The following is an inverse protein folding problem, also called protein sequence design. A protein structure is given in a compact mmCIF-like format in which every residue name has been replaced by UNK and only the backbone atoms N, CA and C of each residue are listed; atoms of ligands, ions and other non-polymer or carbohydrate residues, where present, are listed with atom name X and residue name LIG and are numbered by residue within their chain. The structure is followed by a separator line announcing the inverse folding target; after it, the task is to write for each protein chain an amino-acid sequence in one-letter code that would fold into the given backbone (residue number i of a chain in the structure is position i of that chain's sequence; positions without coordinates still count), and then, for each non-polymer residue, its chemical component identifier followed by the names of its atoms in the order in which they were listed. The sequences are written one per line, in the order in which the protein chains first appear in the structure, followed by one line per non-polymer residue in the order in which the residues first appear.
data_IF_303122091848
#
_entry.id   IF_303122091848
#
_cell.length_a   1.000
_cell.length_b   1.000
_cell.length_c   1.000
_cell.angle_alpha   90.00
_cell.angle_beta   90.00
_cell.angle_gamma   90.00
#
_symmetry.space_group_name_H-M   'P 1'
#
loop_
_entity.id
_entity.type
_entity.pdbx_description
1 polymer ?
2 non-polymer ?
3 non-polymer ?
4 non-polymer ?
5 non-polymer ?
6 water ?
#
# COMPACT_ATOMS: atom_id res chain seq x y z
N UNK A 1 8.73 8.75 -14.09
CA UNK A 1 8.54 10.02 -13.44
C UNK A 1 7.89 9.79 -12.09
N UNK A 2 7.28 10.81 -11.52
CA UNK A 2 6.74 10.81 -10.16
C UNK A 2 5.63 9.76 -10.06
N UNK A 3 4.72 9.72 -11.02
CA UNK A 3 3.61 8.74 -10.90
C UNK A 3 4.15 7.31 -10.93
N UNK A 4 5.13 7.03 -11.80
CA UNK A 4 5.70 5.67 -11.81
C UNK A 4 6.38 5.38 -10.48
N UNK A 5 7.00 6.37 -9.87
CA UNK A 5 7.72 6.13 -8.60
C UNK A 5 6.72 5.75 -7.54
N UNK A 6 5.51 6.32 -7.58
CA UNK A 6 4.48 5.92 -6.60
C UNK A 6 4.21 4.41 -6.74
N UNK A 7 4.12 3.95 -7.99
CA UNK A 7 3.88 2.51 -8.26
C UNK A 7 5.06 1.68 -7.79
N UNK A 8 6.27 2.11 -8.08
CA UNK A 8 7.51 1.42 -7.63
C UNK A 8 7.48 1.27 -6.11
N UNK A 9 7.31 2.37 -5.38
CA UNK A 9 7.37 2.32 -3.91
C UNK A 9 6.25 1.42 -3.39
N UNK A 10 5.09 1.50 -4.01
CA UNK A 10 3.91 0.70 -3.57
C UNK A 10 4.17 -0.78 -3.74
N UNK A 11 4.97 -1.20 -4.70
CA UNK A 11 5.23 -2.61 -4.94
C UNK A 11 6.15 -3.24 -3.90
N UNK A 12 6.79 -2.46 -3.04
CA UNK A 12 7.63 -3.03 -1.96
C UNK A 12 7.58 -2.07 -0.80
N UNK A 13 6.40 -1.64 -0.40
CA UNK A 13 6.30 -0.39 0.41
C UNK A 13 6.80 -0.58 1.83
N UNK A 14 6.55 -1.72 2.46
CA UNK A 14 6.98 -1.89 3.86
C UNK A 14 8.50 -1.72 3.86
N UNK A 15 9.18 -2.32 2.92
CA UNK A 15 10.67 -2.22 2.85
C UNK A 15 11.13 -0.78 2.59
N UNK A 16 10.62 -0.13 1.56
CA UNK A 16 11.03 1.26 1.21
C UNK A 16 10.71 2.17 2.40
N UNK A 17 9.51 2.04 2.94
CA UNK A 17 9.07 2.89 4.05
C UNK A 17 10.03 2.73 5.22
N UNK A 18 10.34 1.51 5.62
CA UNK A 18 11.28 1.35 6.74
C UNK A 18 12.66 1.88 6.36
N UNK A 19 13.15 1.58 5.17
CA UNK A 19 14.51 2.07 4.78
C UNK A 19 14.61 3.61 4.73
N UNK A 20 13.60 4.30 4.20
CA UNK A 20 13.60 5.77 4.15
C UNK A 20 13.49 6.36 5.54
N UNK A 21 12.58 5.85 6.37
CA UNK A 21 12.42 6.35 7.74
C UNK A 21 13.73 6.13 8.50
N UNK A 22 14.40 5.00 8.33
CA UNK A 22 15.69 4.74 9.01
C UNK A 22 16.70 5.76 8.46
N UNK A 23 16.66 6.05 7.18
CA UNK A 23 17.60 7.04 6.60
C UNK A 23 17.40 8.40 7.29
N UNK A 24 16.14 8.77 7.46
CA UNK A 24 15.72 10.00 8.16
C UNK A 24 16.22 9.97 9.60
N UNK A 25 15.91 8.92 10.36
CA UNK A 25 16.33 8.95 11.77
C UNK A 25 17.86 8.95 11.87
N UNK A 26 18.57 8.27 10.98
CA UNK A 26 20.07 8.23 11.10
C UNK A 26 20.69 9.58 10.66
N UNK A 27 20.13 10.25 9.65
CA UNK A 27 20.65 11.54 9.17
C UNK A 27 20.36 12.61 10.22
N UNK A 28 19.26 12.50 10.94
CA UNK A 28 18.73 13.54 11.89
C UNK A 28 18.40 12.88 13.21
N UNK A 29 19.41 12.40 13.96
CA UNK A 29 19.16 11.62 15.16
C UNK A 29 18.38 12.42 16.22
N UNK A 30 18.47 13.76 16.20
CA UNK A 30 17.67 14.56 17.15
C UNK A 30 16.16 14.39 16.86
N UNK A 31 15.76 13.99 15.67
CA UNK A 31 14.32 13.73 15.39
C UNK A 31 13.76 12.60 16.28
N UNK A 32 14.59 11.83 16.98
CA UNK A 32 14.01 10.85 17.94
C UNK A 32 13.40 11.53 19.18
N UNK A 33 13.44 12.85 19.37
CA UNK A 33 12.66 13.34 20.55
C UNK A 33 11.16 13.20 20.24
N UNK A 34 10.74 12.82 19.02
CA UNK A 34 9.32 12.48 18.78
C UNK A 34 9.10 10.97 18.69
N UNK A 35 10.16 10.18 18.97
CA UNK A 35 10.10 8.70 18.87
C UNK A 35 10.94 8.11 20.00
N UNK A 36 10.51 8.36 21.24
CA UNK A 36 11.25 7.93 22.45
C UNK A 36 11.48 6.42 22.44
N UNK A 37 10.51 5.66 21.93
CA UNK A 37 10.61 4.18 21.98
C UNK A 37 11.48 3.63 20.86
N UNK A 38 12.06 4.47 20.00
CA UNK A 38 13.02 3.99 18.97
C UNK A 38 14.47 4.28 19.38
N UNK A 39 14.68 4.93 20.52
CA UNK A 39 16.03 5.25 21.02
C UNK A 39 16.72 3.94 21.40
N UNK A 40 18.02 3.92 21.16
CA UNK A 40 18.96 2.88 21.63
C UNK A 40 18.73 1.56 20.92
N UNK A 41 18.36 1.63 19.64
CA UNK A 41 18.12 0.42 18.80
C UNK A 41 18.77 0.59 17.43
N UNK A 42 19.36 -0.50 16.95
CA UNK A 42 19.97 -0.57 15.61
C UNK A 42 18.84 -0.70 14.59
N UNK A 43 19.20 -0.54 13.31
CA UNK A 43 18.19 -0.68 12.23
C UNK A 43 17.51 -2.05 12.36
N UNK A 44 18.27 -3.14 12.49
CA UNK A 44 17.68 -4.51 12.48
C UNK A 44 16.74 -4.69 13.69
N UNK A 45 17.06 -4.06 14.82
CA UNK A 45 16.25 -4.12 16.07
C UNK A 45 14.93 -3.37 15.82
N UNK A 46 14.97 -2.18 15.23
CA UNK A 46 13.73 -1.45 14.85
C UNK A 46 12.87 -2.28 13.93
N UNK A 47 13.46 -2.93 12.94
CA UNK A 47 12.64 -3.69 11.97
C UNK A 47 12.04 -4.95 12.61
N UNK A 48 12.45 -5.24 13.85
CA UNK A 48 11.82 -6.30 14.70
C UNK A 48 10.69 -5.76 15.59
N UNK A 49 10.53 -4.42 15.68
CA UNK A 49 9.60 -3.77 16.66
C UNK A 49 8.24 -3.52 15.99
N UNK A 50 7.15 -4.09 16.50
CA UNK A 50 5.87 -4.14 15.77
C UNK A 50 5.42 -2.74 15.39
N UNK A 51 5.48 -1.80 16.33
CA UNK A 51 4.93 -0.45 16.06
C UNK A 51 5.80 0.25 15.03
N UNK A 52 7.10 0.00 15.03
CA UNK A 52 7.97 0.58 13.99
C UNK A 52 7.51 0.18 12.58
N UNK A 53 7.42 -1.12 12.28
CA UNK A 53 6.98 -1.59 10.97
C UNK A 53 5.61 -1.07 10.66
N UNK A 54 4.69 -1.21 11.59
CA UNK A 54 3.26 -0.98 11.26
C UNK A 54 3.06 0.54 11.13
N UNK A 55 3.58 1.34 12.05
CA UNK A 55 3.36 2.80 11.97
C UNK A 55 4.08 3.32 10.74
N UNK A 56 5.31 2.91 10.46
CA UNK A 56 6.03 3.47 9.30
C UNK A 56 5.29 3.07 8.02
N UNK A 57 4.82 1.83 7.88
CA UNK A 57 4.09 1.47 6.64
C UNK A 57 2.82 2.32 6.52
N UNK A 58 2.04 2.48 7.59
CA UNK A 58 0.78 3.28 7.54
C UNK A 58 1.13 4.71 7.14
N UNK A 59 2.21 5.24 7.64
CA UNK A 59 2.64 6.62 7.25
C UNK A 59 2.84 6.64 5.73
N UNK A 60 3.59 5.70 5.16
CA UNK A 60 3.96 5.68 3.72
C UNK A 60 2.75 5.28 2.91
N UNK A 61 1.84 4.52 3.48
CA UNK A 61 0.56 4.22 2.76
C UNK A 61 -0.14 5.52 2.47
N UNK A 62 -0.27 6.36 3.47
CA UNK A 62 -1.01 7.62 3.29
C UNK A 62 -0.13 8.59 2.49
N UNK A 63 1.19 8.58 2.69
CA UNK A 63 2.03 9.49 1.85
C UNK A 63 1.83 9.18 0.37
N UNK A 64 1.72 7.88 0.01
CA UNK A 64 1.58 7.48 -1.41
C UNK A 64 0.20 7.95 -1.88
N UNK A 65 -0.80 7.94 -1.02
CA UNK A 65 -2.17 8.42 -1.39
C UNK A 65 -2.11 9.93 -1.66
N UNK A 66 -1.38 10.66 -0.82
CA UNK A 66 -1.30 12.12 -0.99
C UNK A 66 -0.53 12.43 -2.28
N UNK A 67 0.53 11.69 -2.54
CA UNK A 67 1.30 11.88 -3.80
C UNK A 67 0.45 11.53 -5.02
N UNK A 68 -0.33 10.46 -4.90
CA UNK A 68 -1.21 9.99 -6.01
C UNK A 68 -2.30 11.02 -6.29
N UNK A 69 -2.81 11.70 -5.28
CA UNK A 69 -3.91 12.69 -5.41
C UNK A 69 -3.39 14.05 -5.88
N UNK A 70 -2.08 14.25 -5.85
CA UNK A 70 -1.42 15.51 -6.25
C UNK A 70 -1.54 15.70 -7.77
N UNK A 71 -1.54 16.94 -8.17
CA UNK A 71 -1.31 17.32 -9.58
C UNK A 71 0.03 18.02 -9.68
N UNK A 72 0.89 17.59 -10.62
CA UNK A 72 2.25 18.17 -10.79
C UNK A 72 2.94 18.36 -9.44
N UNK A 73 2.86 17.35 -8.58
CA UNK A 73 3.58 17.27 -7.28
C UNK A 73 3.04 18.34 -6.31
N UNK A 74 1.81 18.81 -6.55
CA UNK A 74 1.15 19.74 -5.60
C UNK A 74 0.00 18.99 -4.95
N UNK A 75 0.06 18.81 -3.62
CA UNK A 75 -0.98 18.05 -2.92
C UNK A 75 -2.26 18.84 -2.82
N UNK A 76 -3.35 18.10 -2.71
CA UNK A 76 -4.67 18.65 -2.37
C UNK A 76 -4.59 19.41 -1.04
N UNK A 77 -5.28 20.53 -0.99
CA UNK A 77 -5.39 21.26 0.29
C UNK A 77 -6.14 20.40 1.34
N UNK A 78 -7.10 19.56 0.96
CA UNK A 78 -7.77 18.63 1.93
C UNK A 78 -6.73 17.71 2.57
N UNK A 79 -5.77 17.20 1.79
CA UNK A 79 -4.73 16.34 2.35
C UNK A 79 -3.83 17.15 3.28
N UNK A 80 -3.41 18.34 2.89
CA UNK A 80 -2.53 19.11 3.80
C UNK A 80 -3.25 19.40 5.11
N UNK A 81 -4.53 19.75 5.05
CA UNK A 81 -5.36 20.02 6.26
C UNK A 81 -5.40 18.81 7.18
N UNK A 82 -5.70 17.62 6.62
CA UNK A 82 -5.70 16.35 7.37
C UNK A 82 -4.37 16.24 8.11
N UNK A 83 -3.24 16.49 7.44
CA UNK A 83 -1.89 16.27 8.02
C UNK A 83 -1.63 17.28 9.13
N UNK A 84 -2.17 18.48 9.01
CA UNK A 84 -2.00 19.50 10.07
C UNK A 84 -2.92 19.18 11.27
N UNK A 85 -4.16 18.72 11.03
CA UNK A 85 -5.19 18.57 12.07
C UNK A 85 -4.99 17.28 12.88
N UNK A 86 -4.36 16.25 12.31
CA UNK A 86 -4.13 14.95 12.97
C UNK A 86 -3.58 15.13 14.39
N UNK A 87 -4.24 14.51 15.37
CA UNK A 87 -3.81 14.60 16.80
C UNK A 87 -2.35 14.15 16.89
N UNK A 88 -2.00 13.13 16.11
CA UNK A 88 -0.66 12.51 16.07
C UNK A 88 0.42 13.54 15.72
N UNK A 89 0.04 14.61 15.04
CA UNK A 89 0.96 15.66 14.53
C UNK A 89 0.99 16.89 15.44
N UNK A 90 0.27 16.84 16.56
CA UNK A 90 0.13 17.98 17.50
C UNK A 90 1.49 18.65 17.74
N UNK A 91 2.54 17.88 18.02
CA UNK A 91 3.85 18.49 18.36
C UNK A 91 4.52 19.25 17.21
N UNK A 92 4.18 18.97 15.94
CA UNK A 92 5.19 19.10 14.86
C UNK A 92 5.20 20.48 14.18
N UNK A 93 6.31 20.76 13.51
CA UNK A 93 6.54 21.95 12.68
C UNK A 93 6.92 21.51 11.28
N UNK A 94 6.87 22.43 10.35
CA UNK A 94 7.13 22.08 8.94
C UNK A 94 8.55 21.56 8.78
N UNK A 95 9.48 21.94 9.67
CA UNK A 95 10.87 21.47 9.47
C UNK A 95 10.98 19.98 9.69
N UNK A 96 10.12 19.37 10.50
CA UNK A 96 10.10 17.89 10.66
C UNK A 96 9.81 17.26 9.29
N UNK A 97 8.86 17.84 8.57
CA UNK A 97 8.48 17.29 7.24
C UNK A 97 9.56 17.51 6.18
N UNK A 98 10.16 18.70 6.19
CA UNK A 98 11.26 19.03 5.26
C UNK A 98 12.37 18.00 5.44
N UNK A 99 12.74 17.66 6.68
CA UNK A 99 13.85 16.71 6.94
C UNK A 99 13.49 15.32 6.41
N UNK A 100 12.26 14.88 6.59
CA UNK A 100 11.83 13.57 6.07
C UNK A 100 12.05 13.57 4.54
N UNK A 101 11.60 14.62 3.85
CA UNK A 101 11.71 14.64 2.37
C UNK A 101 13.17 14.79 1.93
N UNK A 102 14.00 15.45 2.72
CA UNK A 102 15.46 15.52 2.36
C UNK A 102 15.97 14.10 2.35
N UNK A 103 15.69 13.35 3.39
CA UNK A 103 16.20 12.00 3.53
C UNK A 103 15.66 11.12 2.39
N UNK A 104 14.38 11.27 2.08
CA UNK A 104 13.70 10.50 1.00
C UNK A 104 14.38 10.78 -0.34
N UNK A 105 14.63 12.04 -0.66
CA UNK A 105 15.30 12.38 -1.94
C UNK A 105 16.75 11.86 -1.93
N UNK A 106 17.46 11.95 -0.81
CA UNK A 106 18.85 11.45 -0.76
C UNK A 106 18.85 9.93 -0.99
N UNK A 107 17.89 9.23 -0.40
CA UNK A 107 17.69 7.76 -0.57
C UNK A 107 17.51 7.47 -2.06
N UNK A 108 16.64 8.22 -2.69
CA UNK A 108 16.33 8.00 -4.12
C UNK A 108 17.59 8.23 -4.94
N UNK A 109 18.37 9.27 -4.63
CA UNK A 109 19.55 9.62 -5.48
C UNK A 109 20.62 8.56 -5.31
N UNK A 110 20.69 7.90 -4.15
CA UNK A 110 21.68 6.82 -3.91
C UNK A 110 21.24 5.49 -4.55
N UNK A 111 19.96 5.29 -4.86
CA UNK A 111 19.48 4.02 -5.44
C UNK A 111 20.00 3.89 -6.88
N UNK A 112 20.16 2.70 -7.41
CA UNK A 112 20.53 2.61 -8.82
C UNK A 112 19.34 2.91 -9.72
N UNK A 113 18.16 3.17 -9.14
CA UNK A 113 16.89 3.14 -9.93
C UNK A 113 16.57 4.53 -10.40
N UNK A 114 15.82 4.57 -11.51
CA UNK A 114 15.44 5.81 -12.21
C UNK A 114 14.28 6.51 -11.50
N UNK A 115 14.45 6.75 -10.19
CA UNK A 115 13.51 7.60 -9.45
C UNK A 115 13.59 9.00 -10.03
N UNK A 116 12.48 9.71 -9.97
CA UNK A 116 12.47 11.11 -10.39
C UNK A 116 12.76 11.95 -9.14
N UNK A 117 14.00 12.01 -8.66
CA UNK A 117 14.28 12.68 -7.36
C UNK A 117 13.88 14.16 -7.40
N UNK A 118 14.03 14.86 -8.52
CA UNK A 118 13.70 16.31 -8.57
C UNK A 118 12.20 16.47 -8.28
N UNK A 119 11.35 15.57 -8.78
CA UNK A 119 9.88 15.61 -8.51
C UNK A 119 9.62 15.40 -7.01
N UNK A 120 10.27 14.44 -6.37
CA UNK A 120 10.11 14.20 -4.90
C UNK A 120 10.58 15.42 -4.10
N UNK A 121 11.63 16.10 -4.54
CA UNK A 121 12.09 17.32 -3.85
C UNK A 121 10.96 18.35 -3.98
N UNK A 122 10.42 18.55 -5.16
CA UNK A 122 9.32 19.55 -5.41
C UNK A 122 8.13 19.16 -4.54
N UNK A 123 7.80 17.89 -4.51
CA UNK A 123 6.64 17.40 -3.72
C UNK A 123 6.84 17.79 -2.26
N UNK A 124 8.01 17.48 -1.73
CA UNK A 124 8.30 17.78 -0.32
C UNK A 124 8.18 19.27 -0.07
N UNK A 125 8.71 20.08 -0.97
CA UNK A 125 8.66 21.56 -0.82
C UNK A 125 7.20 21.99 -0.90
N UNK A 126 6.45 21.44 -1.85
CA UNK A 126 5.02 21.83 -2.04
C UNK A 126 4.21 21.36 -0.84
N UNK A 127 4.51 20.19 -0.27
CA UNK A 127 3.77 19.73 0.90
C UNK A 127 4.11 20.68 2.07
N UNK A 128 5.36 21.02 2.24
CA UNK A 128 5.71 21.97 3.34
C UNK A 128 4.93 23.27 3.17
N UNK A 129 4.90 23.82 1.95
CA UNK A 129 4.12 25.05 1.63
C UNK A 129 2.66 24.87 2.04
N UNK A 130 2.07 23.75 1.63
CA UNK A 130 0.64 23.47 1.89
C UNK A 130 0.41 23.34 3.40
N UNK A 131 1.32 22.66 4.11
CA UNK A 131 1.17 22.50 5.58
C UNK A 131 1.18 23.87 6.27
N UNK A 132 2.10 24.74 5.85
CA UNK A 132 2.14 26.14 6.34
C UNK A 132 0.83 26.86 6.04
N UNK A 133 0.33 26.82 4.81
CA UNK A 133 -0.97 27.44 4.43
C UNK A 133 -2.12 26.88 5.28
N UNK A 134 -2.08 25.60 5.66
CA UNK A 134 -3.16 24.92 6.42
C UNK A 134 -2.93 25.07 7.93
N UNK A 135 -1.91 25.84 8.34
CA UNK A 135 -1.78 26.37 9.71
C UNK A 135 -0.71 25.70 10.56
N UNK A 136 0.16 24.90 9.97
CA UNK A 136 1.28 24.31 10.74
C UNK A 136 2.39 25.34 10.91
N UNK A 137 2.93 25.43 12.14
CA UNK A 137 4.02 26.36 12.53
C UNK A 137 5.35 25.91 11.92
N UNK B 1 -18.10 5.20 -1.96
CA UNK B 1 -18.13 4.47 -3.20
C UNK B 1 -16.85 3.67 -3.45
N UNK B 2 -16.69 3.09 -4.62
CA UNK B 2 -15.50 2.30 -5.00
C UNK B 2 -14.18 3.06 -4.82
N UNK B 3 -14.13 4.30 -5.31
CA UNK B 3 -12.87 5.08 -5.15
C UNK B 3 -12.55 5.27 -3.68
N UNK B 4 -13.52 5.56 -2.83
CA UNK B 4 -13.19 5.73 -1.38
C UNK B 4 -12.73 4.38 -0.82
N UNK B 5 -13.34 3.28 -1.20
CA UNK B 5 -12.95 1.93 -0.70
C UNK B 5 -11.51 1.62 -1.09
N UNK B 6 -11.05 2.10 -2.24
CA UNK B 6 -9.61 1.88 -2.62
C UNK B 6 -8.78 2.64 -1.60
N UNK B 7 -9.22 3.84 -1.22
CA UNK B 7 -8.44 4.63 -0.22
C UNK B 7 -8.46 3.98 1.16
N UNK B 8 -9.61 3.48 1.60
CA UNK B 8 -9.77 2.76 2.87
C UNK B 8 -8.82 1.55 2.89
N UNK B 9 -8.87 0.73 1.88
CA UNK B 9 -8.05 -0.50 1.81
C UNK B 9 -6.57 -0.11 1.79
N UNK B 10 -6.21 0.89 1.00
CA UNK B 10 -4.79 1.32 0.88
C UNK B 10 -4.30 1.83 2.24
N UNK B 11 -5.13 2.49 3.03
CA UNK B 11 -4.70 3.05 4.33
C UNK B 11 -4.07 2.00 5.21
N UNK B 12 -4.61 0.79 5.15
CA UNK B 12 -4.14 -0.29 6.05
C UNK B 12 -4.05 -1.59 5.23
N UNK B 13 -3.35 -1.53 4.13
CA UNK B 13 -3.46 -2.54 3.06
C UNK B 13 -2.98 -3.88 3.55
N UNK B 14 -1.93 -3.92 4.37
CA UNK B 14 -1.44 -5.26 4.79
C UNK B 14 -2.50 -5.97 5.63
N UNK B 15 -3.19 -5.23 6.49
CA UNK B 15 -4.19 -5.79 7.40
C UNK B 15 -5.36 -6.32 6.58
N UNK B 16 -5.91 -5.50 5.71
CA UNK B 16 -7.06 -5.93 4.89
C UNK B 16 -6.65 -7.09 3.97
N UNK B 17 -5.45 -7.01 3.38
CA UNK B 17 -4.95 -8.07 2.48
C UNK B 17 -4.90 -9.40 3.25
N UNK B 18 -4.31 -9.41 4.41
CA UNK B 18 -4.24 -10.68 5.18
C UNK B 18 -5.64 -11.14 5.56
N UNK B 19 -6.48 -10.24 6.05
CA UNK B 19 -7.82 -10.68 6.55
C UNK B 19 -8.62 -11.29 5.39
N UNK B 20 -8.61 -10.66 4.22
CA UNK B 20 -9.41 -11.09 3.05
C UNK B 20 -8.83 -12.39 2.50
N UNK B 21 -7.53 -12.49 2.40
CA UNK B 21 -6.91 -13.73 1.85
C UNK B 21 -7.17 -14.88 2.84
N UNK B 22 -7.07 -14.65 4.13
CA UNK B 22 -7.39 -15.72 5.10
C UNK B 22 -8.87 -16.07 4.99
N UNK B 23 -9.77 -15.11 4.80
CA UNK B 23 -11.20 -15.47 4.59
C UNK B 23 -11.37 -16.37 3.37
N UNK B 24 -10.62 -16.07 2.32
CA UNK B 24 -10.61 -16.86 1.08
C UNK B 24 -10.19 -18.32 1.36
N UNK B 25 -9.03 -18.48 1.98
CA UNK B 25 -8.41 -19.80 2.22
C UNK B 25 -9.30 -20.61 3.15
N UNK B 26 -9.95 -19.95 4.10
CA UNK B 26 -10.83 -20.66 5.06
C UNK B 26 -12.13 -21.05 4.37
N UNK B 27 -12.69 -20.24 3.46
CA UNK B 27 -13.97 -20.54 2.77
C UNK B 27 -13.74 -21.63 1.74
N UNK B 28 -12.57 -21.66 1.12
CA UNK B 28 -12.24 -22.56 -0.01
C UNK B 28 -10.94 -23.27 0.30
N UNK B 29 -10.92 -24.17 1.29
CA UNK B 29 -9.68 -24.85 1.65
C UNK B 29 -8.93 -25.63 0.55
N UNK B 30 -9.62 -26.11 -0.49
CA UNK B 30 -8.88 -26.73 -1.63
C UNK B 30 -8.02 -25.71 -2.36
N UNK B 31 -8.28 -24.41 -2.21
CA UNK B 31 -7.37 -23.40 -2.86
C UNK B 31 -5.92 -23.48 -2.35
N UNK B 32 -5.65 -24.17 -1.24
CA UNK B 32 -4.25 -24.40 -0.81
C UNK B 32 -3.48 -25.32 -1.79
N UNK B 33 -4.11 -25.83 -2.85
CA UNK B 33 -3.42 -26.45 -4.01
C UNK B 33 -2.26 -25.56 -4.46
N UNK B 34 -2.51 -24.25 -4.54
CA UNK B 34 -1.54 -23.24 -5.04
C UNK B 34 -0.68 -22.68 -3.89
N UNK B 35 -0.85 -23.16 -2.66
CA UNK B 35 -0.11 -22.64 -1.46
C UNK B 35 0.35 -23.75 -0.50
N UNK B 36 1.25 -24.62 -0.96
CA UNK B 36 1.54 -25.88 -0.23
C UNK B 36 2.29 -25.59 1.08
N UNK B 37 2.96 -24.43 1.17
CA UNK B 37 3.72 -23.92 2.35
C UNK B 37 2.76 -23.41 3.45
N UNK B 38 1.51 -23.12 3.12
CA UNK B 38 0.49 -22.56 4.07
C UNK B 38 -0.33 -23.68 4.70
N UNK B 39 -0.16 -24.92 4.24
CA UNK B 39 -0.93 -26.10 4.71
C UNK B 39 -0.52 -26.44 6.15
N UNK B 40 -1.51 -26.66 7.00
CA UNK B 40 -1.31 -27.12 8.38
C UNK B 40 -0.96 -26.00 9.32
N UNK B 41 -1.28 -24.76 8.93
CA UNK B 41 -0.98 -23.55 9.73
C UNK B 41 -2.28 -22.80 10.01
N UNK B 42 -2.43 -22.30 11.24
CA UNK B 42 -3.52 -21.41 11.69
C UNK B 42 -3.32 -20.03 11.07
N UNK B 43 -4.31 -19.16 11.21
CA UNK B 43 -4.25 -17.76 10.75
C UNK B 43 -3.04 -17.10 11.41
N UNK B 44 -2.90 -17.28 12.72
CA UNK B 44 -1.84 -16.59 13.48
C UNK B 44 -0.47 -17.15 13.08
N UNK B 45 -0.34 -18.45 12.79
CA UNK B 45 0.95 -19.00 12.31
C UNK B 45 1.28 -18.33 10.96
N UNK B 46 0.29 -18.19 10.09
CA UNK B 46 0.56 -17.68 8.71
C UNK B 46 1.04 -16.24 8.85
N UNK B 47 0.37 -15.48 9.72
CA UNK B 47 0.73 -14.07 9.93
C UNK B 47 2.17 -13.96 10.43
N UNK B 48 2.76 -15.01 10.98
CA UNK B 48 4.15 -14.95 11.52
C UNK B 48 5.19 -15.31 10.43
N UNK B 49 4.76 -15.62 9.20
CA UNK B 49 5.66 -16.06 8.09
C UNK B 49 5.93 -14.86 7.18
N UNK B 50 7.19 -14.51 6.98
CA UNK B 50 7.55 -13.20 6.40
C UNK B 50 6.87 -13.04 5.04
N UNK B 51 6.86 -14.11 4.25
CA UNK B 51 6.41 -14.06 2.86
C UNK B 51 4.89 -14.03 2.86
N UNK B 52 4.23 -14.40 3.97
CA UNK B 52 2.74 -14.41 3.96
C UNK B 52 2.31 -12.96 3.92
N UNK B 53 2.81 -12.11 4.83
CA UNK B 53 2.39 -10.69 4.80
C UNK B 53 2.87 -9.97 3.56
N UNK B 54 4.10 -10.22 3.12
CA UNK B 54 4.69 -9.51 1.94
C UNK B 54 3.94 -9.93 0.68
N UNK B 55 3.82 -11.21 0.43
CA UNK B 55 3.19 -11.70 -0.82
C UNK B 55 1.72 -11.26 -0.82
N UNK B 56 1.02 -11.39 0.30
CA UNK B 56 -0.43 -11.04 0.30
C UNK B 56 -0.57 -9.53 0.07
N UNK B 57 0.23 -8.69 0.74
CA UNK B 57 0.15 -7.22 0.50
C UNK B 57 0.47 -6.90 -0.97
N UNK B 58 1.48 -7.56 -1.56
CA UNK B 58 1.85 -7.27 -2.98
C UNK B 58 0.71 -7.62 -3.90
N UNK B 59 0.03 -8.73 -3.66
CA UNK B 59 -1.19 -9.12 -4.40
C UNK B 59 -2.23 -8.00 -4.29
N UNK B 60 -2.56 -7.55 -3.09
CA UNK B 60 -3.61 -6.52 -2.90
C UNK B 60 -3.15 -5.15 -3.43
N UNK B 61 -1.84 -4.83 -3.40
CA UNK B 61 -1.38 -3.60 -4.08
C UNK B 61 -1.74 -3.67 -5.57
N UNK B 62 -1.36 -4.73 -6.27
CA UNK B 62 -1.67 -4.80 -7.70
C UNK B 62 -3.21 -4.80 -7.84
N UNK B 63 -3.95 -5.46 -6.95
CA UNK B 63 -5.44 -5.36 -7.07
C UNK B 63 -5.90 -3.90 -7.01
N UNK B 64 -5.33 -3.10 -6.11
CA UNK B 64 -5.78 -1.71 -5.94
C UNK B 64 -5.35 -0.87 -7.16
N UNK B 65 -4.19 -1.18 -7.77
CA UNK B 65 -3.71 -0.47 -8.99
C UNK B 65 -4.69 -0.73 -10.13
N UNK B 66 -5.10 -1.98 -10.29
CA UNK B 66 -6.08 -2.39 -11.35
C UNK B 66 -7.43 -1.73 -11.02
N UNK B 67 -7.84 -1.75 -9.76
CA UNK B 67 -9.13 -1.15 -9.35
C UNK B 67 -9.11 0.35 -9.67
N UNK B 68 -8.02 1.04 -9.36
CA UNK B 68 -7.99 2.51 -9.50
C UNK B 68 -7.91 2.87 -10.98
N UNK B 69 -7.34 2.02 -11.84
CA UNK B 69 -7.29 2.29 -13.30
C UNK B 69 -8.61 1.94 -13.98
N UNK B 70 -9.49 1.19 -13.30
CA UNK B 70 -10.76 0.79 -13.92
C UNK B 70 -11.65 1.99 -14.19
N UNK B 71 -12.56 1.85 -15.17
CA UNK B 71 -13.64 2.83 -15.38
C UNK B 71 -14.96 2.16 -15.05
N UNK B 72 -15.79 2.76 -14.22
CA UNK B 72 -17.07 2.11 -13.84
C UNK B 72 -16.85 0.62 -13.50
N UNK B 73 -15.79 0.29 -12.74
CA UNK B 73 -15.48 -1.07 -12.22
C UNK B 73 -15.24 -2.04 -13.39
N UNK B 74 -14.85 -1.52 -14.53
CA UNK B 74 -14.35 -2.30 -15.68
C UNK B 74 -12.85 -2.11 -15.81
N UNK B 75 -12.06 -3.17 -15.53
CA UNK B 75 -10.60 -3.05 -15.58
C UNK B 75 -10.15 -2.83 -17.02
N UNK B 76 -8.97 -2.26 -17.16
CA UNK B 76 -8.28 -2.17 -18.48
C UNK B 76 -7.93 -3.54 -18.99
N UNK B 77 -8.11 -3.79 -20.27
CA UNK B 77 -7.70 -5.09 -20.88
C UNK B 77 -6.18 -5.29 -20.71
N UNK B 78 -5.42 -4.20 -20.71
CA UNK B 78 -3.96 -4.26 -20.51
C UNK B 78 -3.60 -4.80 -19.14
N UNK B 79 -4.36 -4.41 -18.11
CA UNK B 79 -4.17 -4.93 -16.73
C UNK B 79 -4.59 -6.41 -16.66
N UNK B 80 -5.69 -6.79 -17.30
CA UNK B 80 -6.11 -8.22 -17.33
C UNK B 80 -5.00 -9.05 -18.00
N UNK B 81 -4.43 -8.55 -19.07
CA UNK B 81 -3.38 -9.26 -19.81
C UNK B 81 -2.18 -9.48 -18.89
N UNK B 82 -1.80 -8.45 -18.11
CA UNK B 82 -0.67 -8.62 -17.16
C UNK B 82 -0.97 -9.80 -16.22
N UNK B 83 -2.18 -9.89 -15.71
CA UNK B 83 -2.50 -10.91 -14.68
C UNK B 83 -2.48 -12.28 -15.35
N UNK B 84 -2.86 -12.36 -16.62
CA UNK B 84 -2.89 -13.65 -17.35
C UNK B 84 -1.44 -14.12 -17.59
N UNK B 85 -0.53 -13.21 -17.89
CA UNK B 85 0.80 -13.58 -18.43
C UNK B 85 1.80 -13.77 -17.29
N UNK B 86 1.53 -13.25 -16.10
CA UNK B 86 2.40 -13.51 -14.93
C UNK B 86 2.68 -15.02 -14.77
N UNK B 87 3.96 -15.38 -14.72
CA UNK B 87 4.44 -16.78 -14.51
C UNK B 87 3.79 -17.39 -13.25
N UNK B 88 3.61 -16.60 -12.19
CA UNK B 88 3.02 -17.11 -10.91
C UNK B 88 1.57 -17.57 -11.14
N UNK B 89 0.97 -17.12 -12.24
CA UNK B 89 -0.45 -17.42 -12.54
C UNK B 89 -0.57 -18.58 -13.53
N UNK B 90 0.54 -19.29 -13.80
CA UNK B 90 0.71 -20.22 -14.94
C UNK B 90 -0.27 -21.40 -14.89
N UNK B 91 -0.81 -21.75 -13.71
CA UNK B 91 -1.78 -22.87 -13.56
C UNK B 91 -3.24 -22.44 -13.41
N UNK B 92 -3.50 -21.14 -13.32
CA UNK B 92 -4.80 -20.65 -12.75
C UNK B 92 -5.89 -20.58 -13.83
N UNK B 93 -7.14 -20.59 -13.37
CA UNK B 93 -8.32 -20.35 -14.22
C UNK B 93 -9.10 -19.23 -13.57
N UNK B 94 -10.00 -18.66 -14.31
CA UNK B 94 -10.79 -17.50 -13.83
C UNK B 94 -11.54 -17.87 -12.54
N UNK B 95 -11.91 -19.15 -12.36
CA UNK B 95 -12.63 -19.63 -11.17
C UNK B 95 -11.89 -19.31 -9.88
N UNK B 96 -10.56 -19.32 -9.90
CA UNK B 96 -9.71 -19.00 -8.73
C UNK B 96 -9.97 -17.54 -8.31
N UNK B 97 -10.04 -16.64 -9.28
CA UNK B 97 -10.23 -15.18 -9.07
C UNK B 97 -11.69 -14.95 -8.62
N UNK B 98 -12.65 -15.64 -9.26
CA UNK B 98 -14.08 -15.58 -8.84
C UNK B 98 -14.17 -15.83 -7.32
N UNK B 99 -13.57 -16.92 -6.86
CA UNK B 99 -13.65 -17.31 -5.42
C UNK B 99 -12.99 -16.25 -4.53
N UNK B 100 -11.86 -15.69 -4.94
CA UNK B 100 -11.22 -14.59 -4.16
C UNK B 100 -12.18 -13.41 -4.01
N UNK B 101 -12.84 -13.01 -5.08
CA UNK B 101 -13.76 -11.86 -5.04
C UNK B 101 -15.02 -12.23 -4.26
N UNK B 102 -15.48 -13.47 -4.29
CA UNK B 102 -16.66 -13.85 -3.46
C UNK B 102 -16.27 -13.60 -1.99
N UNK B 103 -15.08 -14.01 -1.58
CA UNK B 103 -14.63 -13.86 -0.20
C UNK B 103 -14.46 -12.38 0.15
N UNK B 104 -13.93 -11.57 -0.77
CA UNK B 104 -13.71 -10.13 -0.58
C UNK B 104 -15.07 -9.41 -0.35
N UNK B 105 -16.04 -9.73 -1.16
CA UNK B 105 -17.38 -9.12 -1.06
C UNK B 105 -18.05 -9.58 0.24
N UNK B 106 -17.96 -10.86 0.59
CA UNK B 106 -18.50 -11.34 1.88
C UNK B 106 -17.82 -10.62 3.06
N UNK B 107 -16.53 -10.38 2.97
CA UNK B 107 -15.78 -9.65 4.02
C UNK B 107 -16.36 -8.24 4.17
N UNK B 108 -16.57 -7.56 3.05
CA UNK B 108 -17.06 -6.18 3.05
C UNK B 108 -18.49 -6.12 3.59
N UNK B 109 -19.32 -7.11 3.26
CA UNK B 109 -20.72 -7.13 3.72
C UNK B 109 -20.76 -7.30 5.24
N UNK B 110 -19.80 -8.09 5.79
CA UNK B 110 -19.75 -8.45 7.23
C UNK B 110 -19.08 -7.35 8.03
N UNK B 111 -18.39 -6.42 7.38
CA UNK B 111 -17.68 -5.36 8.12
C UNK B 111 -18.71 -4.31 8.58
N UNK B 112 -18.35 -3.59 9.59
CA UNK B 112 -19.22 -2.49 10.06
C UNK B 112 -19.13 -1.30 9.11
N UNK B 113 -18.23 -1.33 8.14
CA UNK B 113 -17.96 -0.15 7.28
C UNK B 113 -18.82 -0.10 6.01
N UNK B 114 -19.04 1.11 5.54
CA UNK B 114 -19.84 1.44 4.35
C UNK B 114 -19.03 1.20 3.07
N UNK B 115 -18.49 0.00 2.92
CA UNK B 115 -17.89 -0.40 1.63
C UNK B 115 -19.00 -0.48 0.59
N UNK B 116 -18.65 -0.19 -0.66
CA UNK B 116 -19.53 -0.35 -1.84
C UNK B 116 -19.45 -1.79 -2.35
N UNK B 117 -20.02 -2.75 -1.59
CA UNK B 117 -19.84 -4.18 -1.89
C UNK B 117 -20.40 -4.49 -3.27
N UNK B 118 -21.48 -3.83 -3.68
CA UNK B 118 -22.06 -4.10 -5.03
C UNK B 118 -21.00 -3.77 -6.12
N UNK B 119 -20.25 -2.69 -5.94
CA UNK B 119 -19.21 -2.27 -6.91
C UNK B 119 -18.08 -3.32 -6.93
N UNK B 120 -17.65 -3.81 -5.78
CA UNK B 120 -16.59 -4.84 -5.72
C UNK B 120 -17.08 -6.16 -6.36
N UNK B 121 -18.38 -6.48 -6.24
CA UNK B 121 -18.92 -7.71 -6.84
C UNK B 121 -18.87 -7.53 -8.35
N UNK B 122 -19.27 -6.35 -8.84
CA UNK B 122 -19.24 -6.04 -10.29
C UNK B 122 -17.78 -6.04 -10.82
N UNK B 123 -16.87 -5.38 -10.11
CA UNK B 123 -15.44 -5.37 -10.48
C UNK B 123 -14.94 -6.81 -10.59
N UNK B 124 -15.25 -7.65 -9.59
CA UNK B 124 -14.75 -9.05 -9.62
C UNK B 124 -15.29 -9.72 -10.86
N UNK B 125 -16.55 -9.50 -11.17
CA UNK B 125 -17.19 -10.20 -12.34
C UNK B 125 -16.56 -9.68 -13.63
N UNK B 126 -16.32 -8.37 -13.71
CA UNK B 126 -15.74 -7.72 -14.90
C UNK B 126 -14.26 -8.12 -15.00
N UNK B 127 -13.58 -8.35 -13.88
CA UNK B 127 -12.18 -8.81 -13.96
C UNK B 127 -12.15 -10.26 -14.43
N UNK B 128 -13.06 -11.12 -13.96
CA UNK B 128 -13.16 -12.52 -14.49
C UNK B 128 -13.40 -12.49 -16.02
N UNK B 129 -14.31 -11.63 -16.46
CA UNK B 129 -14.65 -11.48 -17.89
C UNK B 129 -13.39 -11.05 -18.67
N UNK B 130 -12.71 -10.03 -18.16
CA UNK B 130 -11.52 -9.44 -18.81
C UNK B 130 -10.36 -10.47 -18.83
N UNK B 131 -10.20 -11.26 -17.79
CA UNK B 131 -9.18 -12.34 -17.76
C UNK B 131 -9.43 -13.34 -18.87
N UNK B 132 -10.67 -13.78 -19.02
CA UNK B 132 -11.02 -14.71 -20.13
C UNK B 132 -10.74 -14.04 -21.50
N UNK B 133 -11.15 -12.77 -21.70
CA UNK B 133 -10.89 -12.01 -22.96
C UNK B 133 -9.38 -11.93 -23.21
N UNK B 134 -8.58 -11.86 -22.13
CA UNK B 134 -7.09 -11.75 -22.27
C UNK B 134 -6.47 -13.15 -22.28
N UNK B 135 -7.26 -14.22 -22.26
CA UNK B 135 -6.73 -15.53 -22.66
C UNK B 135 -6.65 -16.56 -21.55
N UNK B 136 -7.12 -16.27 -20.34
CA UNK B 136 -7.07 -17.24 -19.22
C UNK B 136 -8.25 -18.22 -19.38
N UNK B 137 -8.03 -19.50 -19.08
CA UNK B 137 -9.08 -20.54 -19.24
C UNK B 137 -9.98 -20.54 -18.00
X LIG C 1 1.51 9.14 13.02
X LIG C 1 0.91 10.14 8.35
X LIG C 1 4.98 12.68 8.39
X LIG C 1 5.19 12.17 13.19
X LIG C 1 1.05 9.04 11.73
X LIG C 1 0.05 8.13 11.20
X LIG C 1 -0.08 8.42 9.90
X LIG C 1 0.80 9.49 9.58
X LIG C 1 -0.99 7.76 8.93
X LIG C 1 -0.61 7.04 11.98
X LIG C 1 0.30 5.83 12.21
X LIG C 1 -0.20 4.77 13.15
X LIG C 1 -0.16 3.58 12.90
X LIG C 1 -0.61 5.24 14.32
X LIG C 1 1.97 10.87 7.89
X LIG C 1 2.28 11.18 6.55
X LIG C 1 3.44 11.90 6.53
X LIG C 1 3.87 12.02 7.91
X LIG C 1 1.47 10.81 5.35
X LIG C 1 4.20 12.42 5.33
X LIG C 1 3.56 13.62 4.75
X LIG C 1 5.43 12.77 9.69
X LIG C 1 6.60 13.45 10.13
X LIG C 1 6.71 13.29 11.47
X LIG C 1 5.57 12.50 11.89
X LIG C 1 7.54 14.21 9.27
X LIG C 1 7.77 13.87 12.38
X LIG C 1 9.15 13.24 12.15
X LIG C 1 4.26 11.27 13.60
X LIG C 1 4.06 10.79 14.92
X LIG C 1 3.03 9.89 14.89
X LIG C 1 2.53 9.88 13.54
X LIG C 1 4.91 11.20 16.10
X LIG C 1 2.46 9.07 16.04
X LIG C 1 2.65 7.57 15.86
X LIG C 1 4.03 7.02 16.11
X LIG C 1 4.23 5.85 15.53
X LIG C 1 4.87 7.56 16.79
X LIG C 1 1.50 9.86 10.70
X LIG C 1 2.96 11.39 8.73
X LIG C 1 4.79 12.20 10.78
X LIG C 1 3.31 10.73 12.75
X LIG C 1 2.97 11.28 10.79
X LIG D 1 7.07 8.18 10.51
X LIG D 1 7.44 6.86 10.65
X LIG D 1 6.97 6.14 11.72
X LIG D 1 6.15 6.74 12.66
X LIG D 1 5.79 8.07 12.52
X LIG D 1 6.24 8.80 11.45
X LIG D 1 5.79 5.97 13.72
X LIG D 1 7.58 8.93 9.35
X LIG D 1 8.07 8.30 8.42
X LIG D 1 7.60 10.13 9.40
X LIG E 1 11.34 3.77 -12.09
X LIG E 1 10.68 2.52 -12.19
X LIG E 1 11.45 4.20 -10.68
X LIG E 1 10.17 4.37 -10.08
X LIG F 1 5.28 12.34 -14.05
X LIG F 1 4.82 13.30 -15.03
X LIG F 1 4.28 11.99 -13.13
X LIG F 1 6.44 12.89 -13.34
X LIG F 1 5.67 11.16 -14.76
X LIG G 1 20.82 5.69 19.57
X LIG G 1 19.80 6.06 20.50
X LIG G 1 20.11 5.33 18.34
X LIG G 1 21.59 4.58 20.00
X LIG G 1 21.69 6.82 19.26
X LIG H 1 1.64 -14.17 -6.99
X LIG H 1 -1.22 -10.44 -8.09
X LIG H 1 -5.06 -13.33 -7.81
X LIG H 1 -2.17 -17.09 -6.94
X LIG H 1 1.20 -12.87 -7.16
X LIG H 1 2.00 -11.67 -7.08
X LIG H 1 1.19 -10.63 -7.39
X LIG H 1 -0.11 -11.15 -7.68
X LIG H 1 1.55 -9.17 -7.42
X LIG H 1 3.46 -11.63 -6.67
X LIG H 1 3.68 -11.74 -5.17
X LIG H 1 5.12 -11.80 -4.75
X LIG H 1 5.95 -12.48 -5.30
X LIG H 1 5.39 -11.05 -3.71
X LIG H 1 -2.54 -10.86 -8.08
X LIG H 1 -3.69 -10.04 -8.22
X LIG H 1 -4.79 -10.82 -8.12
X LIG H 1 -4.31 -12.18 -7.93
X LIG H 1 -3.72 -8.56 -8.40
X LIG H 1 -6.22 -10.38 -8.26
X LIG H 1 -6.73 -9.65 -7.06
X LIG H 1 -4.65 -14.61 -7.50
X LIG H 1 -5.47 -15.73 -7.30
X LIG H 1 -4.68 -16.80 -7.03
X LIG H 1 -3.32 -16.35 -7.10
X LIG H 1 -6.97 -15.76 -7.32
X LIG H 1 -5.11 -18.21 -6.73
X LIG H 1 -5.71 -18.36 -5.35
X LIG H 1 -0.86 -16.67 -6.93
X LIG H 1 0.27 -17.46 -6.64
X LIG H 1 1.37 -16.66 -6.65
X LIG H 1 0.90 -15.32 -6.89
X LIG H 1 0.27 -18.94 -6.45
X LIG H 1 2.83 -17.06 -6.46
X LIG H 1 3.15 -17.52 -5.04
X LIG H 1 2.78 -16.52 -4.00
X LIG H 1 2.42 -17.07 -2.86
X LIG H 1 2.76 -15.32 -4.18
X LIG H 1 -0.07 -12.54 -7.57
X LIG H 1 -2.92 -12.18 -7.92
X LIG H 1 -3.31 -15.00 -7.41
X LIG H 1 -0.48 -15.34 -7.09
X LIG H 1 -1.70 -13.82 -7.77
X LIG I 1 -3.04 -14.27 -3.00
X LIG I 1 -2.55 -13.88 -1.74
X LIG I 1 -1.24 -14.16 -1.43
X LIG I 1 -0.42 -14.78 -2.37
X LIG I 1 -0.91 -15.16 -3.60
X LIG I 1 -2.23 -14.89 -3.94
X LIG I 1 0.88 -15.03 -2.04
X LIG I 1 -4.46 -14.01 -3.32
X LIG I 1 -5.11 -13.27 -2.57
X LIG I 1 -4.95 -14.56 -4.28
X LIG J 1 -15.42 2.39 3.32
X LIG J 1 -14.45 2.48 2.30
X LIG J 1 -15.93 3.75 3.59
X LIG J 1 -14.95 4.56 4.25
#
# INVERSE_FOLDING_TARGET
GFKQDIATLRGDLRTYAQDIFLAFLNKYPDEKRNFKNYVGKSDQELKSMAKFGDHTEKVFNLMMEVADRATDCVPLASDASTLVQMKQHSGLTTGNFEKLFVALVEYMRASGQSFDSQSWDRFGKNLVSALSSAGMK
GFKQDIATLRGDLRTYAQDIFLAFLNKYPDEKRNFKNYVGKSDQELKSMAKFGDHTEKVFNLMMEVADRATDCVPLASDASTLVQMKQHSGLTTGNFEKLFVALVEYMRASGQSFDSQSWDRFGKNLVSALSSAGMK
MH0 CHA CHB CHC CHD C1A C2A C3A C4A CMA CAA CBA CGA O1A O2A C1B C2B C3B C4B CMB CAB CBB C1C C2C C3C C4C CMC CAC CBC C1D C2D C3D C4D CMD CAD CBD CGD O1D O2D NA NB NC ND FE
NPO C1 C2 C3 C4 C5 C6 OH N1 O2 O3
EDO C1 O1 C2 O2
SO4 S O1 O2 O3 O4
SO4 S O1 O2 O3 O4
MH0 CHA CHB CHC CHD C1A C2A C3A C4A CMA CAA CBA CGA O1A O2A C1B C2B C3B C4B CMB CAB CBB C1C C2C C3C C4C CMC CAC CBC C1D C2D C3D C4D CMD CAD CBD CGD O1D O2D NA NB NC ND FE
NPO C1 C2 C3 C4 C5 C6 OH N1 O2 O3
EDO C1 O1 C2 O2
#
